data_IF_951657858227
#
_entry.id   IF_951657858227
#
_cell.length_a   1.000
_cell.length_b   1.000
_cell.length_c   1.000
_cell.angle_alpha   90.00
_cell.angle_beta   90.00
_cell.angle_gamma   90.00
#
_symmetry.space_group_name_H-M   'P 1'
#
loop_
_entity.id
_entity.type
_entity.pdbx_description
1 polymer ?
#
# COMPACT_ATOMS: atom_id res chain seq x y z
N UNK A 1 1.92 -0.29 22.71
CA UNK A 1 3.50 -0.46 22.41
C UNK A 1 3.70 -1.72 21.78
N UNK A 2 2.79 -2.83 21.79
CA UNK A 2 3.09 -4.59 21.89
C UNK A 2 3.49 -4.58 20.39
N UNK A 3 2.93 -4.21 19.26
CA UNK A 3 3.29 -4.18 18.12
C UNK A 3 4.14 -3.54 16.90
N UNK A 4 5.12 -2.76 17.65
CA UNK A 4 6.20 -1.48 17.40
C UNK A 4 7.54 -2.64 17.96
N UNK A 5 7.23 -3.66 18.83
CA UNK A 5 8.38 -4.32 19.57
C UNK A 5 8.59 -5.80 19.01
N UNK A 6 7.59 -6.06 17.75
CA UNK A 6 7.65 -7.26 16.88
C UNK A 6 8.24 -6.91 15.40
N UNK A 7 8.48 -5.79 15.39
CA UNK A 7 9.16 -5.65 13.81
C UNK A 7 8.04 -5.50 13.14
N UNK A 8 6.91 -5.18 12.85
CA UNK A 8 6.06 -5.17 11.56
C UNK A 8 6.28 -4.18 11.37
N UNK A 9 5.38 -4.09 9.68
CA UNK A 9 5.77 -2.96 8.71
C UNK A 9 4.45 -1.87 9.00
N UNK A 10 4.76 -0.69 8.73
CA UNK A 10 3.78 0.05 9.45
C UNK A 10 2.51 -0.24 8.34
N UNK A 11 2.21 -0.29 7.69
CA UNK A 11 1.52 -0.98 6.78
C UNK A 11 0.62 -1.75 7.72
N UNK A 12 1.18 -3.14 7.93
CA UNK A 12 0.36 -3.91 8.94
C UNK A 12 -0.15 -3.47 10.38
N UNK A 13 0.60 -2.24 10.62
CA UNK A 13 0.09 -1.81 12.27
C UNK A 13 -1.19 -0.68 11.76
N UNK A 14 -1.16 -0.28 10.65
CA UNK A 14 -2.46 0.41 10.44
C UNK A 14 -3.72 -0.13 9.97
N UNK A 15 -3.50 -1.30 9.62
CA UNK A 15 -4.19 -2.49 8.96
C UNK A 15 -4.72 -2.66 10.11
N UNK A 16 -4.09 -3.27 11.36
CA UNK A 16 -4.75 -3.57 12.13
C UNK A 16 -5.15 -2.42 13.50
N UNK A 17 -4.65 -1.12 13.53
CA UNK A 17 -5.24 -0.31 13.56
C UNK A 17 -7.30 0.30 13.13
N UNK A 18 -7.11 0.11 11.75
CA UNK A 18 -8.33 0.23 11.00
C UNK A 18 -9.11 -0.94 11.02
N UNK A 19 -8.59 -2.10 11.61
CA UNK A 19 -9.41 -3.30 12.00
C UNK A 19 -10.30 -3.17 13.68
N UNK A 20 -9.38 -2.35 14.24
CA UNK A 20 -10.08 -2.17 15.70
C UNK A 20 -10.83 -1.15 15.74
N UNK A 21 -10.44 -0.18 14.58
CA UNK A 21 -11.32 0.82 14.71
C UNK A 21 -12.70 0.71 14.07
N UNK A 22 -12.69 -0.15 13.33
CA UNK A 22 -13.98 -0.80 12.37
C UNK A 22 -14.52 -1.61 13.75
N UNK A 23 -13.99 -2.64 13.96
CA UNK A 23 -14.49 -3.38 15.04
C UNK A 23 -15.41 -2.54 16.37
N UNK A 24 -14.38 -2.22 17.05
CA UNK A 24 -15.32 -1.11 18.29
C UNK A 24 -16.36 -0.02 17.94
N UNK A 25 -15.84 0.58 17.03
CA UNK A 25 -16.57 1.65 16.45
C UNK A 25 -18.29 1.54 15.72
N UNK A 26 -18.07 0.42 14.56
CA UNK A 26 -18.67 -0.02 14.07
C UNK A 26 -19.56 -1.08 14.57
N UNK A 27 -19.29 -1.77 15.18
CA UNK A 27 -19.90 -3.18 15.41
C UNK A 27 -20.16 -3.06 16.88
N UNK A 28 -19.32 -2.51 17.55
CA UNK A 28 -19.67 -2.62 19.70
C UNK A 28 -20.23 -1.20 19.32
N UNK A 29 -20.16 -0.35 18.56
CA UNK A 29 -20.94 1.12 18.95
C UNK A 29 -19.79 2.10 19.53
N UNK A 30 -18.97 1.93 20.26
CA UNK A 30 -17.93 2.85 20.44
C UNK A 30 -17.15 3.96 19.79
N UNK A 31 -17.90 4.81 19.42
CA UNK A 31 -17.34 6.24 18.99
C UNK A 31 -15.95 6.53 19.45
N UNK A 32 -15.27 6.21 20.40
CA UNK A 32 -14.54 7.11 21.49
C UNK A 32 -12.71 5.82 21.00
N UNK A 33 -13.25 4.74 19.71
CA UNK A 33 -12.25 3.89 19.46
C UNK A 33 -11.48 4.65 18.52
N UNK A 34 -11.69 5.81 17.94
CA UNK A 34 -11.34 6.39 16.89
C UNK A 34 -10.19 6.85 17.34
N UNK A 35 -10.22 7.94 18.86
CA UNK A 35 -9.49 9.00 19.37
C UNK A 35 -8.45 7.49 20.01
N UNK A 36 -8.76 6.94 20.42
CA UNK A 36 -7.79 5.57 21.55
C UNK A 36 -7.17 5.37 20.50
N UNK A 37 -7.23 4.39 19.38
CA UNK A 37 -6.72 3.48 18.38
C UNK A 37 -5.77 4.53 17.05
N UNK A 38 -4.47 5.69 17.48
CA UNK A 38 -4.18 6.46 16.49
C UNK A 38 -2.94 4.96 16.00
N UNK A 39 -3.06 5.43 14.59
CA UNK A 39 -2.28 4.65 13.91
C UNK A 39 -1.15 5.00 13.59
N UNK A 40 0.12 4.54 13.01
CA UNK A 40 1.27 4.93 13.07
C UNK A 40 1.36 5.51 11.46
N UNK A 41 2.37 6.56 11.91
CA UNK A 41 2.43 7.58 10.49
C UNK A 41 3.61 6.97 9.78
N UNK A 42 3.27 6.40 8.31
CA UNK A 42 4.25 5.56 7.38
C UNK A 42 5.21 6.86 7.06
N UNK A 43 6.69 6.73 6.95
CA UNK A 43 7.50 6.98 6.30
C UNK A 43 7.19 7.61 4.68
N UNK A 44 7.26 8.80 4.13
CA UNK A 44 7.15 9.06 2.83
C UNK A 44 8.15 8.50 1.87
N UNK A 45 7.85 7.48 1.03
CA UNK A 45 9.07 6.98 0.40
C UNK A 45 8.98 7.63 -0.95
N UNK A 46 9.60 8.24 -1.52
CA UNK A 46 9.91 8.60 -2.86
C UNK A 46 9.81 7.26 -3.68
N UNK A 47 8.88 7.56 -4.89
CA UNK A 47 8.56 6.57 -6.14
C UNK A 47 9.61 6.40 -6.86
N UNK A 48 10.07 5.31 -6.71
CA UNK A 48 11.01 4.60 -7.60
C UNK A 48 10.44 4.69 -8.97
N UNK A 49 10.40 6.04 -9.75
CA UNK A 49 10.35 5.73 -11.11
C UNK A 49 11.41 5.14 -12.22
N UNK A 50 11.25 4.39 -13.07
CA UNK A 50 11.82 3.75 -14.40
C UNK A 50 12.23 4.82 -15.28
N UNK A 51 13.45 5.16 -15.78
CA UNK A 51 14.05 5.85 -16.59
C UNK A 51 12.86 5.35 -17.71
N UNK A 52 12.96 6.00 -19.31
CA UNK A 52 12.23 5.66 -20.84
C UNK A 52 13.66 4.77 -21.00
N UNK A 53 14.76 4.20 -20.83
CA UNK A 53 15.19 3.16 -20.91
C UNK A 53 15.57 1.92 -20.35
N UNK A 54 14.57 2.61 -19.08
CA UNK A 54 14.55 0.82 -18.54
C UNK A 54 13.10 0.40 -18.36
N UNK A 55 11.98 1.09 -19.04
CA UNK A 55 11.38 1.02 -19.31
C UNK A 55 10.89 0.12 -20.62
N UNK A 56 11.86 0.33 -21.47
CA UNK A 56 11.67 -0.09 -23.01
C UNK A 56 12.39 -1.64 -22.44
N UNK A 57 13.45 -1.70 -21.88
CA UNK A 57 14.28 -2.86 -21.91
C UNK A 57 13.13 -3.98 -20.71
N UNK A 58 12.59 -3.58 -19.83
CA UNK A 58 11.33 -4.24 -19.27
C UNK A 58 10.19 -4.37 -20.01
N UNK A 59 9.82 -3.84 -20.96
CA UNK A 59 8.48 -4.66 -21.99
C UNK A 59 9.67 -5.34 -23.01
N UNK A 60 10.40 -4.80 -23.83
CA UNK A 60 10.79 -5.92 -24.29
C UNK A 60 11.40 -7.15 -23.98
N UNK A 61 11.71 -7.42 -22.72
CA UNK A 61 11.99 -8.74 -21.50
C UNK A 61 10.20 -9.38 -21.50
N UNK A 62 9.35 -9.03 -21.52
CA UNK A 62 7.66 -9.21 -21.48
C UNK A 62 7.37 -10.21 -22.86
N UNK A 63 7.08 -11.48 -22.52
CA UNK A 63 6.43 -12.62 -23.16
C UNK A 63 5.51 -12.05 -23.74
N UNK A 64 5.18 -12.32 -24.81
CA UNK A 64 3.46 -12.19 -25.64
C UNK A 64 2.76 -10.39 -25.68
N UNK A 65 2.24 -10.42 -26.50
CA UNK A 65 1.95 -9.29 -27.10
C UNK A 65 0.90 -8.70 -26.32
N UNK A 66 -0.25 -9.48 -25.43
CA UNK A 66 -1.12 -9.50 -24.17
C UNK A 66 -0.48 -8.49 -23.31
N UNK A 67 0.41 -9.18 -22.76
CA UNK A 67 0.58 -8.60 -21.84
C UNK A 67 1.72 -7.38 -21.98
N UNK A 68 2.80 -7.13 -22.78
CA UNK A 68 3.06 -6.17 -23.34
C UNK A 68 2.62 -4.44 -23.39
N UNK A 69 1.14 -5.24 -23.91
CA UNK A 69 0.59 -3.64 -24.40
C UNK A 69 -0.50 -3.34 -22.62
N UNK A 70 -0.74 -4.65 -22.08
CA UNK A 70 -1.51 -4.00 -21.00
C UNK A 70 -0.33 -3.36 -19.75
N UNK A 71 0.76 -3.85 -19.76
CA UNK A 71 1.97 -3.44 -18.94
C UNK A 71 1.91 -1.87 -19.60
N UNK A 72 2.16 -1.51 -20.73
CA UNK A 72 2.28 -0.20 -21.71
C UNK A 72 1.41 0.53 -21.18
N UNK A 73 0.07 0.32 -21.26
CA UNK A 73 -1.43 1.12 -21.07
C UNK A 73 -1.37 1.15 -19.77
N UNK A 74 -1.22 0.67 -18.48
CA UNK A 74 -0.73 0.73 -17.59
C UNK A 74 0.20 1.87 -16.55
N UNK A 75 1.17 1.70 -17.40
CA UNK A 75 2.43 2.47 -17.29
C UNK A 75 1.57 3.92 -17.93
N UNK A 76 1.39 3.75 -18.86
CA UNK A 76 0.92 5.53 -19.39
C UNK A 76 -0.34 5.75 -19.27
N UNK A 77 -0.99 4.97 -18.30
CA UNK A 77 -2.39 5.53 -17.63
C UNK A 77 -2.34 6.01 -16.18
N UNK A 78 -1.30 5.67 -15.44
CA UNK A 78 -0.67 5.79 -14.57
C UNK A 78 -1.54 4.63 -13.56
N UNK A 79 -2.37 3.53 -13.70
CA UNK A 79 -3.57 2.56 -13.66
C UNK A 79 -2.76 1.79 -12.11
#
# INVERSE_FOLDING_TARGET
>A
LHLIGQKRSWSHINQVACALRFFYGVTLGQTEAFERIIGGQKPDKLPLVLGAEEIERFLDAVTGMRNRVVLATAYAAGL
#
